data_IF_127559826921
#
_entry.id   IF_127559826921
#
_cell.length_a   1.000
_cell.length_b   1.000
_cell.length_c   1.000
_cell.angle_alpha   90.00
_cell.angle_beta   90.00
_cell.angle_gamma   90.00
#
_symmetry.space_group_name_H-M   'P 1'
#
loop_
_entity.id
_entity.type
_entity.pdbx_description
1 polymer ?
#
# COMPACT_ATOMS: atom_id res chain seq x y z
N UNK A 1 -14.54 10.50 -3.20
CA UNK A 1 -14.27 11.17 -2.01
C UNK A 1 -13.86 12.06 -1.35
N UNK A 2 -14.38 13.13 -0.33
CA UNK A 2 -13.35 14.74 -0.24
C UNK A 2 -13.59 14.97 0.72
N UNK A 3 -12.77 16.48 1.14
CA UNK A 3 -12.97 17.14 2.09
C UNK A 3 -13.97 16.49 3.41
N UNK A 4 -15.50 16.02 2.98
CA UNK A 4 -16.76 15.76 3.29
C UNK A 4 -15.91 14.67 4.48
N UNK A 5 -15.54 14.15 4.14
CA UNK A 5 -15.09 12.53 4.78
C UNK A 5 -14.21 12.73 5.76
N UNK A 6 -13.28 13.67 6.30
CA UNK A 6 -12.55 14.13 7.01
C UNK A 6 -13.29 13.24 8.63
N UNK A 7 -14.65 13.69 8.71
CA UNK A 7 -14.93 13.20 10.23
C UNK A 7 -14.59 11.66 10.35
N UNK A 8 -14.63 11.13 9.14
CA UNK A 8 -14.46 9.61 9.27
C UNK A 8 -13.61 8.58 8.67
N UNK A 9 -12.43 9.66 8.54
CA UNK A 9 -11.51 8.77 7.67
C UNK A 9 -10.48 8.24 9.03
N UNK A 10 -10.36 8.64 10.07
CA UNK A 10 -9.39 8.17 10.72
C UNK A 10 -9.98 6.39 11.39
N UNK A 11 -11.20 6.10 11.82
CA UNK A 11 -11.42 4.97 11.79
C UNK A 11 -11.43 4.09 10.67
N UNK A 12 -11.97 4.64 9.40
CA UNK A 12 -11.75 3.66 8.16
C UNK A 12 -10.14 3.50 8.24
N UNK A 13 -9.39 4.45 8.10
CA UNK A 13 -7.81 4.33 8.18
C UNK A 13 -7.08 3.02 8.95
N UNK A 14 -7.49 3.31 10.26
CA UNK A 14 -6.87 2.15 11.27
C UNK A 14 -7.93 1.09 10.84
N UNK A 15 -9.13 1.02 10.41
CA UNK A 15 -9.47 -0.56 10.43
C UNK A 15 -8.24 -0.97 9.35
N UNK A 16 -8.03 -0.04 7.63
CA UNK A 16 -7.34 -0.69 6.82
C UNK A 16 -5.83 -1.29 7.24
N UNK A 17 -5.45 -0.38 8.29
CA UNK A 17 -3.73 -0.72 8.90
C UNK A 17 -4.13 -1.88 9.38
N UNK A 18 -5.10 -2.11 10.38
CA UNK A 18 -5.36 -3.23 10.98
C UNK A 18 -4.95 -4.93 10.21
N UNK A 19 -6.17 -4.52 9.52
CA UNK A 19 -6.56 -5.66 8.26
C UNK A 19 -5.29 -6.00 7.38
N UNK A 20 -4.13 -5.08 6.63
CA UNK A 20 -3.09 -5.24 6.63
C UNK A 20 -2.21 -5.61 7.38
N UNK A 21 -1.71 -5.13 8.61
CA UNK A 21 -1.08 -5.80 9.75
C UNK A 21 -1.39 -7.36 9.60
N UNK A 22 -2.74 -7.85 10.09
CA UNK A 22 -3.08 -9.47 10.03
C UNK A 22 -2.80 -9.99 9.11
N UNK A 23 -3.36 -9.85 7.89
CA UNK A 23 -3.21 -10.73 6.49
C UNK A 23 -1.02 -10.56 6.11
N UNK A 24 -0.66 -9.77 6.85
CA UNK A 24 0.67 -9.56 6.15
C UNK A 24 1.30 -11.26 7.51
N UNK A 25 0.91 -10.55 8.60
CA UNK A 25 1.38 -11.54 9.88
C UNK A 25 0.66 -13.07 9.68
N UNK A 26 -0.10 -13.10 9.40
CA UNK A 26 -1.07 -14.24 9.06
C UNK A 26 0.09 -14.72 7.84
N UNK A 27 0.17 -14.31 6.77
CA UNK A 27 1.28 -14.78 5.55
C UNK A 27 2.25 -14.94 6.31
N UNK A 28 3.14 -14.70 6.98
CA UNK A 28 4.21 -14.74 7.39
C UNK A 28 4.20 -16.04 8.22
N UNK A 29 3.39 -16.63 8.99
CA UNK A 29 2.81 -17.95 10.14
C UNK A 29 2.86 -18.97 9.31
N UNK A 30 1.90 -18.74 8.05
CA UNK A 30 1.65 -19.85 6.91
C UNK A 30 2.49 -20.15 6.03
N UNK A 31 3.68 -18.92 5.72
CA UNK A 31 4.86 -19.82 5.72
C UNK A 31 6.00 -20.25 6.25
N UNK A 32 5.89 -20.41 7.29
CA UNK A 32 6.43 -21.31 8.60
C UNK A 32 5.97 -22.24 8.68
N UNK A 33 4.53 -22.12 9.13
CA UNK A 33 3.87 -23.50 9.63
C UNK A 33 2.61 -23.81 8.64
N UNK A 34 3.07 -24.20 7.26
CA UNK A 34 2.02 -24.25 6.44
C UNK A 34 1.14 -25.39 6.72
N UNK A 35 1.29 -26.24 7.17
CA UNK A 35 0.58 -27.60 7.57
C UNK A 35 -1.01 -27.04 8.99
N UNK A 36 -0.30 -26.28 9.48
CA UNK A 36 -1.28 -25.61 11.06
C UNK A 36 -1.90 -24.22 10.77
N UNK A 37 -1.25 -23.81 9.77
CA UNK A 37 -1.93 -21.78 9.47
C UNK A 37 -1.92 -22.05 7.81
N UNK A 38 -3.61 -21.76 7.85
CA UNK A 38 -3.58 -21.48 6.50
C UNK A 38 -3.36 -19.53 5.82
N UNK A 39 -3.35 -20.18 4.54
CA UNK A 39 -2.80 -18.52 3.75
C UNK A 39 -4.17 -17.26 3.92
N UNK A 40 -3.64 -16.19 4.32
CA UNK A 40 -4.92 -15.27 4.34
C UNK A 40 -5.80 -15.05 3.14
N UNK A 41 -6.83 -15.02 3.09
CA UNK A 41 -7.27 -14.21 1.70
C UNK A 41 -7.16 -12.94 1.68
N UNK A 42 -6.44 -12.97 0.15
CA UNK A 42 -5.87 -11.63 -0.25
C UNK A 42 -6.82 -10.43 -0.33
N UNK A 43 -8.15 -11.07 -0.61
CA UNK A 43 -9.13 -10.04 -1.38
C UNK A 43 -8.98 -9.08 -0.09
N UNK A 44 -9.28 -9.19 1.06
CA UNK A 44 -9.02 -8.00 2.39
C UNK A 44 -8.00 -7.28 2.32
N UNK A 45 -6.94 -7.65 2.29
CA UNK A 45 -5.80 -7.06 1.95
C UNK A 45 -5.71 -5.95 0.49
N UNK A 46 -6.15 -6.35 -0.72
CA UNK A 46 -6.24 -5.40 -1.60
C UNK A 46 -7.23 -4.48 -1.17
N UNK A 47 -8.56 -4.85 -0.89
CA UNK A 47 -9.34 -4.30 -0.61
C UNK A 47 -8.92 -2.95 0.92
N UNK A 48 -8.21 -3.63 1.68
CA UNK A 48 -7.74 -2.16 2.33
C UNK A 48 -6.46 -1.33 1.91
N UNK A 49 -6.17 -1.94 1.13
CA UNK A 49 -4.90 -1.29 0.15
C UNK A 49 -5.24 -0.02 -0.98
N UNK A 50 -6.62 -0.79 -1.91
CA UNK A 50 -7.59 0.55 -2.85
C UNK A 50 -8.19 1.21 -1.67
N UNK A 51 -8.87 0.83 -0.58
CA UNK A 51 -9.33 1.65 0.43
C UNK A 51 -8.86 2.95 0.91
N UNK A 52 -7.60 2.05 1.00
CA UNK A 52 -6.42 3.27 1.67
C UNK A 52 -5.91 4.50 0.68
N UNK A 53 -5.73 4.20 -0.60
CA UNK A 53 -5.39 4.80 -1.93
C UNK A 53 -6.41 5.89 -1.80
N UNK A 54 -7.70 5.40 -1.96
CA UNK A 54 -8.48 6.22 -2.13
C UNK A 54 -8.81 7.44 -1.18
N UNK A 55 -8.34 7.01 -0.16
CA UNK A 55 -8.29 8.06 1.33
C UNK A 55 -7.39 9.00 0.93
N UNK A 56 -5.74 8.60 0.50
CA UNK A 56 -4.97 9.68 0.10
C UNK A 56 -5.39 10.28 -1.13
N UNK A 57 -5.64 9.62 -2.01
CA UNK A 57 -6.06 10.85 -3.15
C UNK A 57 -7.48 11.94 -3.25
N UNK A 58 -8.40 11.09 -2.16
CA UNK A 58 -9.06 12.31 -1.46
C UNK A 58 -9.00 13.42 -1.05
N UNK A 59 -8.41 12.70 0.57
CA UNK A 59 -7.94 14.20 1.06
C UNK A 59 -6.68 14.41 1.48
N UNK A 60 -5.79 14.25 0.25
CA UNK A 60 -4.24 14.99 0.14
C UNK A 60 -3.71 14.88 0.87
N UNK A 61 -3.13 16.10 1.53
CA UNK A 61 -2.80 16.55 2.59
C UNK A 61 -3.52 16.20 3.54
N UNK A 62 -4.61 16.47 3.86
CA UNK A 62 -4.92 16.19 5.19
C UNK A 62 -4.83 14.34 5.89
N UNK A 63 -4.51 13.67 5.04
CA UNK A 63 -4.02 12.44 5.11
C UNK A 63 -2.55 12.21 5.83
N UNK A 64 -2.16 13.22 6.24
CA UNK A 64 -0.45 13.12 6.08
C UNK A 64 -0.92 12.78 8.10
N UNK A 65 -1.05 13.66 8.54
CA UNK A 65 -1.60 13.69 10.13
C UNK A 65 -1.77 11.65 10.83
N UNK A 66 -2.74 10.75 9.72
CA UNK A 66 -2.58 9.82 9.96
C UNK A 66 -1.49 8.09 9.53
N UNK A 67 -0.91 9.08 8.61
CA UNK A 67 0.19 8.36 7.97
C UNK A 67 1.25 8.33 8.85
N UNK A 68 1.42 9.31 9.74
CA UNK A 68 2.76 10.29 10.54
C UNK A 68 2.47 8.91 11.95
N UNK A 69 1.43 8.39 12.38
CA UNK A 69 1.34 7.73 13.60
C UNK A 69 1.63 6.51 13.38
N UNK A 70 1.83 5.69 12.06
CA UNK A 70 1.91 4.03 11.92
C UNK A 70 3.04 4.17 11.02
N UNK A 71 3.38 2.44 11.20
CA UNK A 71 4.79 1.97 10.64
C UNK A 71 3.66 2.12 8.49
N UNK A 72 2.98 2.45 8.38
CA UNK A 72 2.33 2.63 7.37
C UNK A 72 3.21 1.73 6.08
N UNK A 73 3.95 2.92 5.56
CA UNK A 73 4.87 2.34 4.92
C UNK A 73 6.01 1.41 4.55
N UNK A 74 6.03 0.61 5.73
CA UNK A 74 6.72 -0.87 6.15
C UNK A 74 6.00 -1.62 5.87
N UNK A 75 4.95 -1.70 6.19
CA UNK A 75 3.66 -2.53 5.78
C UNK A 75 3.41 -2.58 4.21
N UNK A 76 3.62 -1.35 3.70
CA UNK A 76 3.34 -0.87 2.23
C UNK A 76 4.56 -2.11 1.23
N UNK A 77 5.67 -1.50 2.05
CA UNK A 77 6.94 -2.32 1.22
C UNK A 77 7.14 -4.03 1.24
N UNK A 78 6.45 -4.13 2.18
CA UNK A 78 6.14 -5.91 2.35
C UNK A 78 5.14 -5.96 1.34
N UNK A 79 3.65 -5.62 1.44
CA UNK A 79 2.47 -5.83 -0.21
C UNK A 79 3.27 -5.57 -1.61
N UNK A 80 4.22 -4.47 -1.79
CA UNK A 80 4.92 -4.51 -2.48
C UNK A 80 5.83 -5.50 -3.35
N UNK A 81 6.11 -6.31 -2.37
CA UNK A 81 7.10 -7.68 -2.82
C UNK A 81 5.95 -8.81 -2.72
N UNK A 82 4.80 -8.36 -2.32
CA UNK A 82 3.72 -10.15 -2.40
C UNK A 82 3.91 -10.60 -3.65
N UNK A 83 3.66 -11.78 -3.60
CA UNK A 83 3.18 -12.20 -4.62
C UNK A 83 2.58 -12.24 -5.75
N UNK A 84 1.21 -12.41 -4.96
CA UNK A 84 -0.20 -11.98 -5.57
C UNK A 84 0.06 -10.97 -6.26
N UNK A 85 -0.02 -10.75 -7.89
CA UNK A 85 0.00 -9.61 -8.96
C UNK A 85 -1.08 -8.50 -8.45
N UNK A 86 -2.10 -8.87 -8.03
CA UNK A 86 -2.97 -7.67 -7.44
C UNK A 86 -2.49 -6.79 -6.16
N UNK A 87 -1.89 -7.78 -5.11
CA UNK A 87 -1.49 -6.97 -4.01
C UNK A 87 -0.31 -6.01 -4.25
N UNK A 88 0.57 -6.50 -5.27
CA UNK A 88 1.33 -5.48 -5.80
C UNK A 88 0.88 -4.32 -6.52
N UNK A 89 -0.32 -4.27 -7.32
CA UNK A 89 -0.67 -3.17 -8.09
C UNK A 89 -1.80 -2.32 -7.13
N UNK A 90 -2.12 -2.64 -5.94
CA UNK A 90 -2.99 -1.80 -4.68
C UNK A 90 -1.87 -1.01 -4.56
N UNK A 91 -1.11 -1.98 -3.67
CA UNK A 91 0.01 -1.58 -2.95
C UNK A 91 1.19 0.29 -4.10
N UNK A 92 1.33 -0.23 -5.56
CA UNK A 92 1.68 0.55 -6.11
C UNK A 92 0.89 2.15 -6.34
N UNK A 93 -0.48 1.77 -6.16
CA UNK A 93 -1.21 2.53 -6.33
C UNK A 93 -1.40 3.66 -5.38
N UNK A 94 -1.45 2.88 -3.92
CA UNK A 94 -1.35 3.93 -2.79
C UNK A 94 0.27 4.55 -2.26
N UNK A 95 0.88 3.76 -3.05
CA UNK A 95 2.47 4.54 -2.90
C UNK A 95 2.13 5.97 -3.53
N UNK A 96 1.98 5.65 -5.36
CA UNK A 96 1.89 7.16 -5.75
C UNK A 96 0.94 8.12 -5.33
N UNK A 97 -0.28 7.35 -4.41
CA UNK A 97 -0.96 8.41 -4.04
C UNK A 97 -0.61 9.21 -2.68
N UNK A 98 -0.02 8.33 -2.08
CA UNK A 98 0.69 8.80 -0.53
C UNK A 98 2.02 9.75 -0.98
N UNK A 99 2.32 9.93 -2.32
CA UNK A 99 3.69 10.53 -2.53
C UNK A 99 3.52 12.24 -2.85
N UNK A 100 2.30 12.01 -4.05
CA UNK A 100 1.04 12.99 -3.94
C UNK A 100 0.78 13.89 -2.68
N UNK A 101 0.00 12.83 -1.35
CA UNK A 101 -0.29 13.36 -0.53
C UNK A 101 0.55 14.09 0.47
N UNK A 102 1.65 13.34 0.74
CA UNK A 102 2.68 13.58 1.94
C UNK A 102 4.19 13.09 1.27
N UNK A 103 4.63 13.65 0.45
CA UNK A 103 5.86 13.14 0.25
C UNK A 103 7.52 13.40 0.95
N UNK A 104 7.02 14.06 2.05
CA UNK A 104 8.10 13.82 3.44
C UNK A 104 8.37 12.53 3.64
N UNK A 105 7.23 12.23 3.80
CA UNK A 105 7.00 10.43 5.05
C UNK A 105 7.79 9.43 3.67
N UNK A 106 7.13 9.95 2.77
CA UNK A 106 8.41 9.16 1.26
C UNK A 106 9.52 9.09 1.01
N UNK A 107 10.14 10.26 1.23
CA UNK A 107 11.49 10.39 0.72
C UNK A 107 12.35 9.72 1.61
N UNK A 108 12.56 9.16 2.81
CA UNK A 108 13.50 8.34 3.02
C UNK A 108 13.55 7.01 2.94
N UNK A 109 12.11 6.61 2.07
CA UNK A 109 11.58 5.24 1.85
C UNK A 109 12.17 4.99 0.60
N UNK A 110 12.33 6.20 -0.63
CA UNK A 110 12.87 6.13 -1.91
C UNK A 110 13.97 5.16 -2.44
N UNK A 111 14.95 4.92 -1.46
CA UNK A 111 15.95 3.76 -2.10
C UNK A 111 15.36 2.50 -1.68
N UNK A 112 14.38 1.83 -0.80
CA UNK A 112 13.51 1.47 -0.82
C UNK A 112 12.26 0.59 -2.26
N UNK A 113 11.85 1.58 -2.03
CA UNK A 113 10.70 1.57 -3.09
C UNK A 113 11.16 1.63 -4.72
N UNK A 114 11.93 3.02 -5.29
CA UNK A 114 12.80 2.43 -6.61
C UNK A 114 13.13 1.02 -7.02
N UNK A 115 13.87 0.22 -6.50
CA UNK A 115 14.07 -0.89 -6.94
C UNK A 115 13.03 -2.08 -7.13
N UNK A 116 12.13 -1.79 -5.87
CA UNK A 116 11.03 -2.87 -6.13
C UNK A 116 9.95 -1.91 -7.42
N UNK A 117 9.78 -1.00 -7.60
CA UNK A 117 9.26 -0.55 -8.52
C UNK A 117 9.82 -1.05 -10.05
N UNK A 118 10.97 -0.72 -10.28
CA UNK A 118 11.56 -1.67 -11.47
C UNK A 118 11.37 -2.50 -11.66
N UNK A 119 11.58 -3.43 -10.73
CA UNK A 119 11.24 -5.10 -10.92
C UNK A 119 10.52 -5.47 -11.59
N UNK A 120 8.69 -4.58 -11.08
CA UNK A 120 7.80 -4.93 -11.76
C UNK A 120 7.03 -4.22 -13.13
N UNK A 121 8.74 -3.73 -13.86
CA UNK A 121 7.95 -3.02 -14.83
C UNK A 121 7.95 -4.17 -16.07
N UNK A 122 7.13 -5.12 -15.89
CA UNK A 122 6.79 -6.17 -16.34
C UNK A 122 5.35 -6.02 -17.03
N UNK A 123 5.29 -6.31 -18.51
CA UNK A 123 3.92 -6.23 -19.64
C UNK A 123 3.08 -7.08 -19.16
N UNK A 124 3.78 -8.48 -18.74
CA UNK A 124 3.25 -9.77 -18.55
C UNK A 124 1.61 -9.37 -17.51
N UNK A 125 2.14 -8.52 -16.52
CA UNK A 125 1.57 -7.84 -15.86
C UNK A 125 0.83 -6.57 -15.75
N UNK A 126 -0.02 -5.78 -16.94
CA UNK A 126 -0.50 -4.91 -17.73
C UNK A 126 -0.83 -4.22 -16.44
N UNK A 127 -1.88 -4.55 -15.66
CA UNK A 127 -2.01 -3.62 -14.63
C UNK A 127 -1.01 -3.02 -13.39
N UNK A 128 0.22 -4.06 -12.84
CA UNK A 128 0.93 -3.96 -12.37
C UNK A 128 2.03 -2.83 -12.71
N UNK A 129 2.08 -3.83 -14.13
CA UNK A 129 3.20 -2.46 -14.16
C UNK A 129 2.60 -0.96 -14.48
N UNK A 130 1.72 -0.87 -15.06
CA UNK A 130 1.42 0.59 -15.14
C UNK A 130 1.17 1.41 -13.84
N UNK A 131 0.63 0.65 -12.61
CA UNK A 131 0.79 1.71 -11.68
C UNK A 131 2.28 1.58 -10.89
N UNK A 132 3.13 0.73 -11.44
CA UNK A 132 5.05 0.75 -11.08
C UNK A 132 5.11 1.51 -11.46
N UNK A 133 5.19 2.15 -12.87
CA UNK A 133 5.46 3.21 -13.56
C UNK A 133 5.08 4.33 -13.78
N UNK A 134 3.50 4.50 -13.12
CA UNK A 134 2.97 5.20 -12.39
C UNK A 134 3.60 6.27 -11.30
N UNK A 135 3.49 4.96 -10.11
CA UNK A 135 4.63 5.56 -8.99
C UNK A 135 5.60 5.69 -8.95
N UNK A 136 6.75 5.25 -10.04
CA UNK A 136 7.97 5.57 -10.08
C UNK A 136 8.18 7.18 -10.69
N UNK A 137 7.20 7.41 -11.49
CA UNK A 137 7.12 8.67 -11.51
C UNK A 137 6.97 9.69 -10.41
N UNK A 138 6.05 9.07 -10.25
CA UNK A 138 5.70 10.65 -9.15
C UNK A 138 6.47 10.26 -7.84
N UNK A 139 7.12 9.33 -7.67
CA UNK A 139 8.47 8.87 -6.67
C UNK A 139 9.70 9.79 -7.18
N UNK A 140 9.89 9.96 -8.36
CA UNK A 140 11.31 10.42 -8.89
C UNK A 140 11.24 12.02 -9.66
N UNK A 141 10.17 12.27 -9.28
CA UNK A 141 10.16 13.66 -9.63
C UNK A 141 10.23 14.70 -8.80
#
# INVERSE_FOLDING_TARGET
MGIAFLPYCEPVYTRCITLITQSLHQSMEAQQRPNEVEMPDKDYLIVALDLLSGLAESLGAHIEPLVGRNEVLQLLSLCAVDPTPEVRQSSFALLGDLTKACWHHIKPYTQTFIPILAMNFDPSHISVCNNAIWAFGEVSG
#
